data_IF_698413845158
#
_entry.id   IF_698413845158
#
_cell.length_a   1.000
_cell.length_b   1.000
_cell.length_c   1.000
_cell.angle_alpha   90.00
_cell.angle_beta   90.00
_cell.angle_gamma   90.00
#
_symmetry.space_group_name_H-M   'P 1'
#
loop_
_entity.id
_entity.type
_entity.pdbx_description
1 polymer ?
#
# COMPACT_ATOMS: atom_id res chain seq x y z
N UNK A 1 24.53 57.01 -26.13
CA UNK A 1 25.83 57.55 -25.85
C UNK A 1 26.82 56.61 -25.72
N UNK A 2 27.89 56.42 -26.55
CA UNK A 2 29.21 56.08 -26.89
C UNK A 2 29.64 54.75 -26.31
N UNK A 3 30.46 54.03 -26.69
CA UNK A 3 31.28 53.60 -28.16
C UNK A 3 31.85 51.89 -27.72
N UNK A 4 31.81 51.34 -28.36
CA UNK A 4 32.83 50.47 -29.45
C UNK A 4 33.96 50.53 -28.87
N UNK A 5 35.07 49.22 -28.68
CA UNK A 5 36.29 48.91 -29.61
C UNK A 5 36.39 47.67 -29.62
N UNK A 6 36.49 47.09 -30.69
CA UNK A 6 37.12 45.37 -31.16
C UNK A 6 38.74 46.08 -31.19
N UNK A 7 39.16 45.14 -31.03
CA UNK A 7 40.61 44.46 -31.72
C UNK A 7 41.20 43.33 -31.69
N UNK A 8 41.37 43.27 -32.83
CA UNK A 8 41.75 41.94 -33.42
C UNK A 8 43.34 42.03 -33.34
N UNK A 9 44.44 41.21 -33.34
CA UNK A 9 45.56 40.96 -34.10
C UNK A 9 45.90 38.96 -33.82
N UNK A 10 46.00 38.76 -35.11
CA UNK A 10 47.34 38.80 -36.29
C UNK A 10 47.88 37.26 -36.09
N UNK A 11 47.99 36.66 -36.82
CA UNK A 11 48.34 35.34 -37.06
C UNK A 11 49.81 35.45 -36.90
N UNK A 12 50.53 34.28 -36.63
CA UNK A 12 52.10 33.92 -36.93
C UNK A 12 52.01 32.17 -37.01
N UNK A 13 52.10 31.93 -38.63
CA UNK A 13 52.67 30.35 -39.00
C UNK A 13 54.30 30.14 -38.16
N UNK A 14 54.16 29.13 -37.78
CA UNK A 14 55.54 28.10 -38.02
C UNK A 14 55.33 26.93 -38.63
N UNK A 15 56.09 26.78 -39.47
CA UNK A 15 56.47 25.17 -40.17
C UNK A 15 57.32 24.73 -39.71
N UNK A 16 57.27 23.05 -39.38
CA UNK A 16 58.28 22.26 -38.83
C UNK A 16 58.35 21.36 -39.53
N UNK A 17 58.92 20.65 -39.94
CA UNK A 17 59.07 19.53 -41.03
C UNK A 17 59.01 18.17 -40.31
N UNK A 18 58.76 16.83 -40.27
CA UNK A 18 58.21 15.69 -39.92
C UNK A 18 59.58 14.89 -39.41
N UNK A 19 59.55 14.32 -37.84
CA UNK A 19 60.29 13.78 -37.50
C UNK A 19 59.65 12.07 -37.73
N UNK A 20 60.27 11.16 -38.21
CA UNK A 20 59.40 10.01 -38.15
C UNK A 20 59.91 9.07 -36.85
N UNK A 21 58.95 9.13 -36.15
CA UNK A 21 59.41 7.82 -35.02
C UNK A 21 58.05 6.67 -34.27
N UNK A 22 58.30 5.81 -35.02
CA UNK A 22 57.73 4.32 -33.83
C UNK A 22 56.30 4.31 -34.01
N UNK A 23 55.69 3.76 -34.56
CA UNK A 23 53.98 2.95 -33.99
C UNK A 23 54.63 2.15 -33.16
N UNK A 24 54.48 2.77 -31.62
CA UNK A 24 53.89 1.55 -30.88
C UNK A 24 52.58 1.18 -31.12
N UNK A 25 52.09 0.17 -30.97
CA UNK A 25 51.07 -0.43 -30.87
C UNK A 25 50.48 0.33 -28.83
N UNK A 26 49.51 1.50 -29.13
CA UNK A 26 49.06 1.41 -28.33
C UNK A 26 47.48 0.04 -28.36
N UNK A 27 47.89 -0.84 -27.37
CA UNK A 27 47.15 -2.21 -26.76
C UNK A 27 45.67 -1.05 -26.64
N UNK A 28 44.53 -0.84 -26.99
CA UNK A 28 43.25 -0.53 -26.38
C UNK A 28 42.82 -1.18 -26.05
N UNK A 29 42.80 0.25 -24.29
CA UNK A 29 42.84 -0.22 -23.15
C UNK A 29 41.19 -0.62 -23.08
N UNK A 30 40.30 -1.30 -22.76
CA UNK A 30 39.28 -1.66 -22.89
C UNK A 30 38.34 -0.59 -22.35
N UNK A 31 37.75 0.02 -23.25
CA UNK A 31 36.49 1.08 -23.34
C UNK A 31 35.71 0.36 -22.10
N UNK A 32 35.93 0.96 -20.86
CA UNK A 32 35.01 0.91 -19.47
C UNK A 32 33.55 0.46 -20.45
N UNK A 33 32.79 -0.62 -20.49
CA UNK A 33 31.28 -0.17 -20.64
C UNK A 33 30.46 0.53 -19.66
N UNK A 34 29.64 1.67 -20.36
CA UNK A 34 29.17 2.43 -19.25
C UNK A 34 28.11 1.97 -18.40
N UNK A 35 28.47 2.33 -16.93
CA UNK A 35 27.42 1.13 -16.10
C UNK A 35 26.13 1.19 -16.92
N UNK A 36 25.42 0.45 -16.72
CA UNK A 36 23.77 0.47 -16.87
C UNK A 36 23.10 0.22 -15.57
N UNK A 37 22.49 1.69 -15.81
CA UNK A 37 22.00 1.75 -14.61
C UNK A 37 20.26 1.92 -14.89
N UNK A 38 19.24 1.26 -13.73
CA UNK A 38 18.38 0.82 -13.12
C UNK A 38 17.68 2.08 -12.50
N UNK A 39 16.88 2.63 -12.67
CA UNK A 39 16.00 3.95 -11.85
C UNK A 39 14.79 2.57 -11.29
N UNK A 40 14.69 2.98 -9.95
CA UNK A 40 13.61 2.20 -9.09
C UNK A 40 12.77 3.09 -8.00
N UNK A 41 11.35 2.95 -8.91
CA UNK A 41 10.54 4.08 -7.60
C UNK A 41 10.02 3.19 -6.80
N UNK A 42 10.21 3.30 -5.78
CA UNK A 42 9.73 3.11 -4.39
C UNK A 42 8.96 3.70 -3.37
N UNK A 43 7.89 3.61 -2.85
CA UNK A 43 7.24 4.61 -2.05
C UNK A 43 8.04 4.82 -0.93
N UNK A 44 7.10 5.81 -0.01
CA UNK A 44 7.59 6.80 1.04
C UNK A 44 7.80 5.91 2.20
N UNK A 45 7.05 4.80 2.33
CA UNK A 45 6.87 3.02 3.59
C UNK A 45 8.67 2.78 3.29
N UNK A 46 9.11 2.61 2.06
CA UNK A 46 10.45 1.73 1.93
C UNK A 46 11.23 2.93 2.79
N UNK A 47 11.39 3.87 3.50
CA UNK A 47 12.21 4.86 4.55
C UNK A 47 12.42 3.66 5.07
N UNK A 48 11.65 3.06 5.85
CA UNK A 48 11.28 2.23 6.92
C UNK A 48 12.05 0.87 7.07
N UNK A 49 12.72 0.71 5.60
CA UNK A 49 13.50 -0.39 5.71
C UNK A 49 14.43 -0.44 4.85
N UNK A 50 15.32 0.42 4.35
CA UNK A 50 16.08 0.95 3.38
C UNK A 50 17.73 0.22 3.31
N UNK A 51 17.67 -0.65 4.87
CA UNK A 51 18.85 -1.92 4.80
C UNK A 51 18.15 -2.83 4.02
N UNK A 52 16.92 -3.29 3.80
CA UNK A 52 16.84 -4.55 3.03
C UNK A 52 16.95 -3.61 1.54
N UNK A 53 16.49 -2.69 1.05
CA UNK A 53 16.94 -1.92 -0.51
C UNK A 53 18.15 -2.23 -0.34
N UNK A 54 18.99 -1.69 0.45
CA UNK A 54 20.09 -1.37 0.40
C UNK A 54 20.86 -2.74 -0.26
N UNK A 55 20.76 -4.03 0.49
CA UNK A 55 20.90 -5.37 0.74
C UNK A 55 20.42 -5.84 -0.51
N UNK A 56 19.53 -5.78 -1.23
CA UNK A 56 18.75 -6.38 -2.42
C UNK A 56 19.98 -5.66 -3.34
N UNK A 57 20.17 -4.24 -3.22
CA UNK A 57 20.92 -3.69 -4.35
C UNK A 57 22.26 -4.44 -4.38
N UNK A 58 23.15 -4.57 -3.02
CA UNK A 58 24.41 -5.36 -3.51
C UNK A 58 24.50 -6.66 -3.96
N UNK A 59 23.32 -6.84 -3.51
CA UNK A 59 23.37 -8.68 -4.28
C UNK A 59 22.85 -8.14 -5.43
N UNK A 60 21.96 -7.61 -6.36
CA UNK A 60 22.01 -7.41 -7.54
C UNK A 60 23.42 -6.56 -8.17
N UNK A 61 24.18 -5.90 -7.71
CA UNK A 61 25.30 -5.53 -8.22
C UNK A 61 26.54 -6.61 -8.19
N UNK A 62 26.44 -7.46 -7.27
CA UNK A 62 27.12 -8.49 -7.22
C UNK A 62 26.76 -9.70 -8.27
N UNK A 63 25.83 -9.48 -8.54
CA UNK A 63 25.69 -10.64 -9.97
C UNK A 63 25.74 -9.95 -11.22
N UNK A 64 25.82 -8.94 -10.92
CA UNK A 64 25.50 -8.24 -12.54
C UNK A 64 26.97 -7.43 -12.42
N UNK A 65 28.23 -7.48 -12.34
CA UNK A 65 29.09 -6.51 -12.64
C UNK A 65 29.32 -5.28 -13.60
N UNK A 66 28.65 -3.90 -13.28
CA UNK A 66 28.85 -3.03 -14.26
C UNK A 66 27.45 -2.64 -14.62
N UNK A 67 26.65 -3.10 -13.10
CA UNK A 67 25.08 -2.50 -13.55
C UNK A 67 25.19 -1.54 -11.99
N UNK A 68 24.25 -0.55 -12.41
CA UNK A 68 24.20 0.42 -10.74
C UNK A 68 22.82 0.14 -10.72
N UNK A 69 22.47 0.81 -9.60
CA UNK A 69 21.14 0.73 -8.99
C UNK A 69 20.61 2.27 -8.42
N UNK A 70 19.78 2.91 -9.01
CA UNK A 70 19.11 4.42 -8.58
C UNK A 70 17.37 4.10 -7.98
N UNK A 71 17.84 4.08 -6.42
CA UNK A 71 16.38 3.88 -6.16
C UNK A 71 15.33 5.93 -5.85
N UNK A 72 14.82 6.18 -6.03
CA UNK A 72 13.84 6.81 -5.88
C UNK A 72 12.89 7.20 -5.30
N UNK A 73 12.63 7.31 -4.09
CA UNK A 73 11.13 7.55 -3.15
C UNK A 73 10.03 8.70 -3.67
N UNK A 74 9.19 7.82 -3.72
CA UNK A 74 7.57 8.39 -4.31
C UNK A 74 6.98 8.59 -3.44
N UNK A 75 6.08 9.23 -3.19
CA UNK A 75 4.64 10.08 -2.48
C UNK A 75 3.59 9.27 -3.04
N UNK A 76 2.43 8.53 -2.05
CA UNK A 76 1.12 7.50 -2.35
C UNK A 76 0.53 8.80 -3.05
N UNK A 77 0.44 10.13 -2.66
CA UNK A 77 -0.40 11.74 -2.95
C UNK A 77 0.10 11.14 -4.77
N UNK A 78 1.03 11.29 -5.15
CA UNK A 78 1.13 11.72 -6.26
C UNK A 78 1.97 11.00 -7.54
N UNK A 79 2.23 10.25 -7.09
CA UNK A 79 3.47 8.78 -8.14
C UNK A 79 2.21 8.69 -8.91
N UNK A 80 1.06 8.36 -9.04
CA UNK A 80 0.29 8.10 -10.43
C UNK A 80 0.35 9.28 -11.40
N UNK A 81 0.29 10.53 -11.21
CA UNK A 81 0.20 11.67 -12.10
C UNK A 81 2.27 11.86 -12.51
N UNK A 82 2.64 11.19 -11.98
CA UNK A 82 4.00 11.51 -11.94
C UNK A 82 4.46 10.37 -12.70
N UNK A 83 4.38 9.33 -12.29
CA UNK A 83 4.75 8.08 -13.76
C UNK A 83 3.56 8.46 -14.77
N UNK A 84 1.83 8.76 -14.59
CA UNK A 84 1.82 9.33 -16.33
C UNK A 84 2.66 10.43 -17.05
N UNK A 85 3.08 11.13 -16.39
CA UNK A 85 3.74 12.02 -17.11
C UNK A 85 5.17 11.30 -17.35
N UNK A 86 5.85 10.78 -16.87
CA UNK A 86 7.02 10.09 -16.64
C UNK A 86 7.02 9.03 -18.27
N UNK A 87 5.66 8.01 -18.49
CA UNK A 87 5.34 7.29 -19.57
C UNK A 87 5.09 8.33 -20.57
N UNK A 88 4.42 9.23 -20.94
CA UNK A 88 4.51 10.59 -21.56
C UNK A 88 5.66 10.98 -22.02
N UNK A 89 6.96 11.35 -20.84
CA UNK A 89 7.68 12.19 -21.46
C UNK A 89 8.98 11.10 -21.65
N UNK A 90 8.58 9.63 -22.17
CA UNK A 90 9.46 8.45 -22.03
C UNK A 90 10.63 8.60 -21.31
N UNK A 91 10.41 8.78 -20.04
CA UNK A 91 11.28 8.81 -18.61
C UNK A 91 10.97 8.03 -17.39
N UNK A 92 9.75 6.80 -17.87
CA UNK A 92 9.78 5.98 -16.90
C UNK A 92 10.79 5.44 -16.19
N UNK A 93 10.53 4.90 -14.91
CA UNK A 93 11.89 3.97 -13.83
C UNK A 93 11.57 2.61 -14.59
N UNK A 94 12.45 2.00 -14.84
CA UNK A 94 12.41 0.45 -14.87
C UNK A 94 12.28 -0.75 -14.13
N UNK A 95 12.17 -0.06 -12.80
CA UNK A 95 10.81 -0.63 -12.07
C UNK A 95 9.90 0.00 -11.08
N UNK A 96 8.77 0.13 -10.58
CA UNK A 96 7.90 0.89 -9.40
C UNK A 96 6.99 0.04 -9.32
N UNK A 97 7.69 0.68 -8.10
CA UNK A 97 6.21 -0.19 -6.77
C UNK A 97 4.60 0.76 -7.24
N UNK A 98 3.70 -0.07 -7.30
CA UNK A 98 2.21 0.34 -7.52
C UNK A 98 1.43 -0.15 -6.31
N UNK A 99 0.39 0.45 -5.79
CA UNK A 99 -0.70 -0.41 -4.62
C UNK A 99 -1.20 -1.55 -5.60
N UNK A 100 -1.41 -2.61 -4.74
CA UNK A 100 -2.11 -3.03 -5.32
C UNK A 100 -3.75 -3.31 -6.01
N UNK A 101 -4.37 -1.91 -5.68
CA UNK A 101 -5.12 -1.90 -6.53
C UNK A 101 -5.11 -0.88 -7.74
N UNK A 102 -3.63 -0.60 -8.17
CA UNK A 102 -3.61 0.09 -9.56
C UNK A 102 -3.24 -0.11 -10.71
N UNK A 103 -2.47 -1.75 -10.35
CA UNK A 103 -1.81 -2.57 -11.39
C UNK A 103 -2.62 -2.73 -12.96
N UNK A 104 -4.17 -3.22 -12.44
CA UNK A 104 -4.82 -3.37 -13.81
C UNK A 104 -5.32 -1.82 -14.70
N UNK A 105 -4.98 -1.35 -13.89
CA UNK A 105 -5.24 0.59 -14.91
C UNK A 105 -3.85 0.22 -16.12
N UNK A 106 -2.95 -0.04 -15.46
CA UNK A 106 -1.43 0.18 -16.58
C UNK A 106 -1.77 -0.80 -16.69
N UNK A 107 -1.79 -2.19 -16.30
CA UNK A 107 -1.64 -2.98 -17.83
C UNK A 107 -2.90 -3.01 -18.68
N UNK A 108 -4.01 -2.91 -18.58
CA UNK A 108 -5.03 -2.77 -19.40
C UNK A 108 -4.56 -1.34 -20.82
N UNK A 109 -4.19 -0.19 -20.37
CA UNK A 109 -3.37 0.75 -21.03
C UNK A 109 -2.21 -0.04 -21.69
N UNK A 110 -1.66 -1.09 -21.45
CA UNK A 110 0.25 -1.51 -22.14
C UNK A 110 0.94 -0.88 -21.99
N UNK A 111 0.88 -0.02 -20.83
CA UNK A 111 2.06 0.45 -19.92
C UNK A 111 3.24 -0.10 -19.13
N UNK A 112 2.73 -1.95 -18.54
CA UNK A 112 3.65 -2.44 -18.00
C UNK A 112 4.23 -3.75 -19.07
N UNK A 113 5.18 -4.03 -18.63
CA UNK A 113 5.78 -5.20 -19.45
C UNK A 113 5.06 -7.14 -19.00
N UNK A 114 4.66 -7.37 -19.69
CA UNK A 114 3.95 -9.43 -19.27
C UNK A 114 5.52 -9.36 -18.75
N UNK A 115 5.01 -10.06 -17.52
CA UNK A 115 6.29 -10.56 -16.86
C UNK A 115 6.07 -12.47 -16.31
N UNK A 116 4.47 -12.40 -17.53
CA UNK A 116 4.73 -14.62 -17.56
C UNK A 116 5.84 -15.49 -17.65
N UNK A 117 6.16 -14.46 -18.76
CA UNK A 117 7.45 -15.75 -18.88
C UNK A 117 8.22 -15.87 -17.79
N UNK A 118 8.28 -14.83 -17.04
CA UNK A 118 9.64 -14.85 -15.58
C UNK A 118 9.08 -15.82 -14.25
N UNK A 119 7.39 -15.87 -14.31
CA UNK A 119 6.83 -16.27 -13.12
C UNK A 119 7.51 -17.25 -12.67
N UNK A 120 8.29 -18.48 -13.14
CA UNK A 120 8.58 -19.47 -12.57
C UNK A 120 10.35 -18.89 -11.81
N UNK A 121 10.71 -18.66 -12.30
CA UNK A 121 11.71 -17.62 -11.95
C UNK A 121 11.84 -16.55 -10.82
N UNK A 122 10.66 -16.40 -10.77
CA UNK A 122 10.79 -15.09 -9.62
C UNK A 122 10.68 -15.99 -8.17
N UNK A 123 11.21 -15.39 -6.99
CA UNK A 123 11.67 -16.23 -5.50
C UNK A 123 9.90 -16.23 -5.30
N UNK A 124 9.75 -17.35 -4.63
CA UNK A 124 8.56 -17.83 -3.98
C UNK A 124 7.28 -17.64 -4.87
N UNK A 125 7.38 -17.61 -5.78
CA UNK A 125 6.39 -17.74 -7.07
C UNK A 125 5.16 -18.57 -6.59
N UNK A 126 5.40 -19.70 -6.23
CA UNK A 126 4.22 -20.64 -5.92
C UNK A 126 3.71 -20.74 -4.76
N UNK A 127 4.04 -20.03 -3.92
CA UNK A 127 3.68 -19.58 -2.47
C UNK A 127 2.76 -18.12 -2.07
N UNK A 128 3.27 -17.71 -3.53
CA UNK A 128 2.91 -16.00 -2.86
C UNK A 128 1.02 -16.14 -2.57
N UNK A 129 1.00 -15.05 -1.66
CA UNK A 129 -0.11 -14.88 -1.31
C UNK A 129 -1.45 -14.34 -2.40
N UNK A 130 -1.92 -15.16 -2.82
CA UNK A 130 -3.18 -15.49 -3.95
C UNK A 130 -3.82 -13.73 -4.05
N UNK A 131 -4.11 -13.21 -2.97
CA UNK A 131 -4.90 -11.38 -3.55
C UNK A 131 -3.85 -10.46 -3.93
N UNK A 132 -2.51 -11.12 -3.87
CA UNK A 132 -1.47 -9.78 -4.31
C UNK A 132 -0.94 -10.61 -5.64
N UNK A 133 -1.09 -11.92 -6.04
CA UNK A 133 -0.80 -12.64 -7.11
C UNK A 133 -2.24 -12.15 -7.96
N UNK A 134 -3.77 -11.80 -7.94
CA UNK A 134 -4.32 -11.37 -8.36
C UNK A 134 -4.26 -10.54 -8.57
N UNK A 135 -4.33 -9.07 -7.39
CA UNK A 135 -4.17 -7.95 -7.75
C UNK A 135 -2.76 -7.48 -9.56
N UNK A 136 -2.16 -8.47 -8.92
CA UNK A 136 -0.43 -8.16 -9.99
C UNK A 136 -1.25 -8.91 -11.43
N UNK A 137 -2.19 -9.90 -11.44
CA UNK A 137 -2.64 -10.11 -12.84
C UNK A 137 -3.63 -9.56 -13.27
N UNK A 138 -3.85 -9.45 -14.80
CA UNK A 138 -4.79 -8.73 -15.65
C UNK A 138 -5.07 -9.78 -16.49
N UNK A 139 -5.96 -10.58 -17.06
CA UNK A 139 -6.50 -10.82 -18.24
C UNK A 139 -5.96 -12.36 -18.19
N UNK A 140 -5.24 -13.09 -17.19
CA UNK A 140 -4.40 -14.20 -16.96
C UNK A 140 -2.96 -13.91 -16.82
N UNK A 141 -2.40 -12.79 -17.27
CA UNK A 141 -1.23 -12.48 -17.34
C UNK A 141 -0.24 -11.56 -16.32
N UNK A 142 0.36 -12.14 -16.11
CA UNK A 142 1.13 -11.29 -14.41
C UNK A 142 1.69 -9.54 -15.30
N UNK A 143 1.59 -8.98 -14.44
CA UNK A 143 2.16 -7.32 -14.56
C UNK A 143 2.73 -6.94 -13.35
N UNK A 144 2.57 -7.56 -12.00
CA UNK A 144 3.12 -7.16 -11.10
C UNK A 144 2.99 -8.29 -10.45
N UNK A 145 4.49 -7.83 -9.67
CA UNK A 145 5.58 -9.29 -8.76
C UNK A 145 4.76 -8.45 -7.19
N UNK A 146 4.42 -9.72 -6.48
CA UNK A 146 3.67 -9.18 -5.44
C UNK A 146 5.21 -9.01 -4.42
N UNK A 147 5.16 -7.64 -3.70
CA UNK A 147 5.87 -7.38 -2.53
C UNK A 147 5.49 -7.70 -1.02
N UNK A 148 4.04 -6.92 -0.63
CA UNK A 148 4.59 -7.30 0.85
C UNK A 148 2.73 -6.56 0.33
N UNK A 149 2.29 -7.12 1.89
CA UNK A 149 0.63 -6.91 2.11
C UNK A 149 0.63 -6.43 3.28
N UNK A 150 -0.61 -5.38 3.69
CA UNK A 150 -0.78 -5.08 4.74
C UNK A 150 -2.24 -5.61 4.82
N UNK A 151 -2.68 -6.10 6.54
CA UNK A 151 -3.95 -6.55 6.97
C UNK A 151 -4.31 -5.22 8.10
N UNK A 152 -5.62 -5.39 8.33
CA UNK A 152 -5.72 -4.42 9.39
C UNK A 152 -6.39 -5.24 10.67
N UNK A 153 -5.87 -5.21 11.95
CA UNK A 153 -6.60 -5.66 12.71
C UNK A 153 -6.84 -4.15 14.04
N UNK A 154 -7.38 -4.38 14.99
CA UNK A 154 -7.87 -3.54 16.17
C UNK A 154 -6.53 -3.05 17.06
N UNK A 155 -5.90 -2.42 16.99
CA UNK A 155 -5.15 -1.58 18.08
C UNK A 155 -5.86 -1.80 19.49
N UNK A 156 -5.87 -1.39 20.15
CA UNK A 156 -6.15 -1.05 21.69
C UNK A 156 -5.14 -0.92 22.72
N UNK A 157 -5.81 0.19 23.80
CA UNK A 157 -4.93 0.09 25.10
C UNK A 157 -5.40 -0.76 26.50
N UNK A 158 -4.38 -1.68 26.59
CA UNK A 158 -4.42 -2.68 27.44
C UNK A 158 -5.14 -1.86 28.86
N UNK A 159 -4.16 -0.76 29.69
CA UNK A 159 -4.75 -0.36 30.47
C UNK A 159 -6.14 0.26 30.54
N UNK A 160 -6.19 0.90 29.54
CA UNK A 160 -7.81 1.82 29.17
C UNK A 160 -9.06 0.50 29.37
N UNK A 161 -8.48 -0.53 28.61
CA UNK A 161 -9.43 -2.14 28.88
C UNK A 161 -9.47 -1.84 30.03
N UNK A 162 -8.59 -2.46 30.76
CA UNK A 162 -8.73 -3.40 32.05
C UNK A 162 -9.04 -2.32 33.31
N UNK A 163 -9.09 -0.48 33.15
CA UNK A 163 -9.91 0.08 33.86
C UNK A 163 -11.35 0.13 33.15
N UNK A 164 -11.70 -0.06 32.58
CA UNK A 164 -13.37 0.07 31.85
C UNK A 164 -13.64 -1.74 32.31
N UNK A 165 -12.99 -2.39 32.81
CA UNK A 165 -13.53 -3.81 33.57
C UNK A 165 -13.61 -5.06 32.06
N UNK A 166 -12.95 -4.54 30.93
CA UNK A 166 -12.85 -5.34 29.85
C UNK A 166 -11.75 -6.77 30.64
N UNK A 167 -11.96 -7.73 30.81
CA UNK A 167 -11.49 -8.92 31.15
C UNK A 167 -10.91 -10.08 30.27
N UNK A 168 -11.32 -10.11 28.94
CA UNK A 168 -11.52 -10.47 27.92
C UNK A 168 -11.20 -9.90 26.18
N UNK A 169 -10.43 -10.14 25.76
CA UNK A 169 -11.08 -9.47 23.99
C UNK A 169 -12.02 -9.99 23.76
N UNK A 170 -13.18 -9.54 22.65
CA UNK A 170 -14.15 -9.89 22.11
C UNK A 170 -13.85 -10.75 21.10
N UNK A 171 -14.83 -11.74 21.15
CA UNK A 171 -14.84 -12.94 19.79
C UNK A 171 -16.25 -13.16 19.01
N UNK A 172 -17.13 -11.39 19.45
CA UNK A 172 -18.50 -11.06 18.16
C UNK A 172 -18.18 -9.57 18.67
N UNK A 173 -18.46 -9.10 16.86
CA UNK A 173 -18.87 -7.69 16.78
C UNK A 173 -19.68 -7.32 17.84
N UNK A 174 -21.03 -7.74 18.91
CA UNK A 174 -21.58 -7.41 19.58
C UNK A 174 -20.96 -7.69 20.86
N UNK A 175 -20.02 -8.17 21.24
CA UNK A 175 -19.36 -8.22 22.54
C UNK A 175 -18.41 -7.33 22.08
N UNK A 176 -17.90 -7.03 20.87
CA UNK A 176 -16.93 -5.55 20.64
C UNK A 176 -17.51 -4.24 21.05
N UNK A 177 -19.12 -4.06 20.50
CA UNK A 177 -19.79 -3.17 20.71
C UNK A 177 -20.05 -2.89 22.11
N UNK A 178 -20.26 -3.85 23.31
CA UNK A 178 -20.86 -3.71 24.43
C UNK A 178 -19.31 -3.06 25.09
N UNK A 179 -18.23 -3.77 24.68
CA UNK A 179 -16.99 -3.33 25.07
C UNK A 179 -16.84 -1.87 24.80
N UNK A 180 -16.78 -1.12 23.58
CA UNK A 180 -16.64 0.22 23.43
C UNK A 180 -17.67 0.95 24.35
N UNK A 181 -19.10 0.39 24.45
CA UNK A 181 -19.95 1.06 25.56
C UNK A 181 -19.56 1.24 27.32
N UNK A 182 -18.28 0.26 27.69
CA UNK A 182 -17.71 0.49 28.85
C UNK A 182 -16.54 1.21 28.54
N UNK A 183 -16.08 1.30 27.32
CA UNK A 183 -15.21 2.59 27.56
C UNK A 183 -15.68 3.35 27.75
N UNK A 184 -17.01 3.97 26.79
CA UNK A 184 -17.18 5.33 26.55
C UNK A 184 -18.09 5.75 27.69
N UNK A 185 -18.18 4.92 28.48
CA UNK A 185 -18.91 4.99 30.06
C UNK A 185 -17.96 5.50 30.96
N UNK A 186 -16.44 4.82 30.89
CA UNK A 186 -15.66 5.07 31.72
C UNK A 186 -15.00 6.41 31.34
N UNK A 187 -14.69 6.56 30.29
CA UNK A 187 -13.88 7.94 29.31
C UNK A 187 -14.72 8.84 28.94
N UNK A 188 -15.96 8.69 28.27
CA UNK A 188 -16.85 9.36 27.49
C UNK A 188 -17.25 10.80 28.13
N UNK A 189 -16.44 11.19 29.12
CA UNK A 189 -16.65 12.68 29.71
C UNK A 189 -15.99 13.49 29.22
N UNK A 190 -14.39 13.09 28.60
CA UNK A 190 -13.72 13.87 27.87
C UNK A 190 -14.10 13.40 26.66
N UNK A 191 -14.46 15.20 25.93
CA UNK A 191 -15.66 15.42 24.59
C UNK A 191 -14.39 14.74 23.63
N UNK A 192 -12.84 14.67 23.50
CA UNK A 192 -12.10 14.10 22.72
C UNK A 192 -12.04 12.64 22.77
N UNK A 193 -12.67 12.30 24.02
CA UNK A 193 -11.71 10.70 23.71
C UNK A 193 -13.41 9.57 23.03
N UNK A 194 -12.62 8.65 22.28
CA UNK A 194 -12.93 7.50 21.45
C UNK A 194 -12.91 6.47 21.71
N UNK A 195 -13.42 5.79 22.35
CA UNK A 195 -13.96 4.19 22.40
C UNK A 195 -12.99 3.25 21.06
N UNK A 196 -13.61 3.87 20.10
CA UNK A 196 -13.04 2.97 18.85
C UNK A 196 -12.97 4.93 17.90
N UNK A 197 -11.81 4.97 17.66
CA UNK A 197 -11.41 5.84 16.57
C UNK A 197 -11.92 5.59 15.33
N UNK A 198 -12.95 6.39 14.45
CA UNK A 198 -12.99 6.12 13.31
C UNK A 198 -13.52 7.00 12.20
N UNK A 199 -12.88 7.79 11.77
CA UNK A 199 -12.77 8.89 10.96
C UNK A 199 -14.01 8.63 9.75
N UNK A 200 -14.51 9.96 8.96
CA UNK A 200 -15.70 9.37 8.17
C UNK A 200 -15.21 8.75 7.05
N UNK A 201 -13.81 9.03 6.70
CA UNK A 201 -13.73 8.34 4.75
C UNK A 201 -12.84 7.48 4.86
N UNK A 202 -12.52 6.14 6.44
CA UNK A 202 -12.52 5.22 6.48
C UNK A 202 -12.91 3.82 5.51
N UNK A 203 -13.09 4.10 4.40
CA UNK A 203 -13.76 3.30 3.43
C UNK A 203 -12.86 1.44 3.55
N UNK A 204 -11.65 1.36 4.06
CA UNK A 204 -11.03 -0.08 4.17
C UNK A 204 -11.49 -0.57 5.12
N UNK A 205 -11.78 0.04 6.41
CA UNK A 205 -11.84 -0.31 7.73
C UNK A 205 -13.72 -0.79 7.46
N UNK A 206 -14.40 0.35 6.86
CA UNK A 206 -16.26 -0.03 6.58
C UNK A 206 -16.52 -0.89 5.61
N UNK A 207 -15.62 -1.24 4.84
CA UNK A 207 -16.17 -2.59 3.77
C UNK A 207 -16.02 -3.56 4.56
N UNK A 208 -14.93 -3.66 5.50
CA UNK A 208 -15.10 -4.98 5.84
C UNK A 208 -16.13 -5.52 6.86
N UNK A 209 -17.07 -4.23 6.79
CA UNK A 209 -18.23 -4.88 7.95
C UNK A 209 -19.13 -5.09 6.47
N UNK A 210 -18.72 -4.53 5.36
CA UNK A 210 -19.77 -4.99 4.16
C UNK A 210 -19.60 -6.56 3.69
N UNK A 211 -17.73 -6.93 3.57
CA UNK A 211 -17.92 -7.64 3.12
C UNK A 211 -18.45 -9.55 4.24
N UNK A 212 -17.72 -8.86 6.10
CA UNK A 212 -18.45 -9.39 7.07
C UNK A 212 -20.45 -10.54 6.74
N UNK A 213 -20.70 -9.29 6.10
CA UNK A 213 -22.44 -10.17 5.76
C UNK A 213 -22.71 -10.43 4.63
N UNK A 214 -21.57 -10.49 4.45
CA UNK A 214 -21.73 -10.67 2.83
C UNK A 214 -22.13 -10.14 1.85
N UNK A 215 -22.39 -8.80 2.34
CA UNK A 215 -22.42 -7.72 0.81
C UNK A 215 -20.93 -7.74 -0.14
N UNK A 216 -20.96 -7.02 -1.21
CA UNK A 216 -19.79 -6.77 -2.01
C UNK A 216 -19.61 -4.93 -2.64
N UNK A 217 -18.75 -4.37 -2.53
CA UNK A 217 -18.56 -3.01 -3.35
C UNK A 217 -19.55 -3.12 -4.64
N UNK A 218 -18.85 -4.51 -5.40
CA UNK A 218 -19.38 -4.53 -7.13
C UNK A 218 -19.34 -6.24 -7.08
N UNK A 219 -20.40 -6.84 -7.77
CA UNK A 219 -20.35 -8.01 -8.33
C UNK A 219 -19.92 -7.98 -10.27
N UNK A 220 -19.20 -9.04 -10.52
CA UNK A 220 -19.25 -8.81 -12.08
C UNK A 220 -20.36 -10.48 -12.41
N UNK A 221 -21.24 -9.47 -13.30
CA UNK A 221 -22.19 -10.54 -13.87
C UNK A 221 -22.75 -10.53 -15.25
N UNK A 222 -22.94 -11.36 -16.00
CA UNK A 222 -22.85 -11.05 -17.68
C UNK A 222 -22.45 -10.43 -18.38
N UNK A 223 -20.86 -10.26 -17.76
CA UNK A 223 -19.47 -9.31 -18.83
C UNK A 223 -19.69 -7.76 -17.76
N UNK A 224 -20.76 -7.58 -17.16
CA UNK A 224 -20.15 -6.16 -16.67
C UNK A 224 -20.43 -5.95 -15.12
N UNK A 225 -20.01 -5.07 -14.73
CA UNK A 225 -19.41 -4.77 -13.19
C UNK A 225 -21.05 -4.33 -13.17
N UNK A 226 -21.56 -4.73 -11.96
CA UNK A 226 -23.06 -4.00 -10.89
C UNK A 226 -22.44 -3.76 -9.58
N UNK A 227 -22.67 -2.46 -9.23
CA UNK A 227 -22.41 -1.79 -7.75
C UNK A 227 -23.62 -2.85 -6.82
N UNK A 228 -22.97 -3.14 -5.84
CA UNK A 228 -24.03 -3.82 -4.60
C UNK A 228 -24.01 -3.62 -3.36
N UNK A 229 -23.57 -2.15 -3.00
CA UNK A 229 -23.75 -1.80 -1.79
C UNK A 229 -24.75 -1.36 -1.28
N UNK A 230 -26.03 -1.55 -2.08
CA UNK A 230 -27.39 -1.26 -2.10
C UNK A 230 -28.07 -2.77 -1.77
N UNK A 231 -27.21 -4.25 -1.67
CA UNK A 231 -27.82 -4.86 -1.55
C UNK A 231 -28.57 -4.88 0.31
N UNK A 232 -29.32 -5.21 0.66
CA UNK A 232 -29.77 -5.54 1.88
C UNK A 232 -28.79 -5.92 2.93
N UNK A 233 -28.07 -6.69 2.63
CA UNK A 233 -26.83 -7.43 3.19
C UNK A 233 -25.64 -6.16 3.63
N UNK A 234 -25.50 -5.63 2.66
CA UNK A 234 -24.46 -4.40 2.68
C UNK A 234 -25.37 -2.96 3.70
N UNK A 235 -26.44 -3.12 3.48
CA UNK A 235 -26.92 -2.40 4.23
C UNK A 235 -27.49 -2.05 5.71
N UNK A 236 -27.50 -3.36 5.75
CA UNK A 236 -27.64 -3.88 7.54
C UNK A 236 -25.73 -3.98 7.80
N UNK A 237 -25.22 -3.96 7.17
CA UNK A 237 -23.68 -3.80 7.92
C UNK A 237 -23.25 -2.45 8.32
N UNK A 238 -23.51 -1.87 7.05
CA UNK A 238 -23.05 -0.32 7.24
C UNK A 238 -24.00 0.66 7.80
N UNK A 239 -25.33 -0.21 8.38
CA UNK A 239 -26.29 0.50 9.24
C UNK A 239 -25.93 0.43 10.72
N UNK A 240 -25.36 -0.85 10.78
CA UNK A 240 -24.20 -1.36 12.07
C UNK A 240 -23.29 -0.41 12.72
N UNK A 241 -22.36 -0.53 11.10
CA UNK A 241 -21.36 0.18 11.44
C UNK A 241 -21.41 1.94 11.59
N UNK A 242 -22.81 2.34 11.25
CA UNK A 242 -23.08 3.56 11.86
C UNK A 242 -23.29 4.28 13.32
N UNK A 243 -24.61 3.25 13.61
CA UNK A 243 -24.48 2.93 15.26
C UNK A 243 -23.25 2.74 16.03
N UNK A 244 -21.83 2.08 15.61
CA UNK A 244 -21.29 1.71 16.34
C UNK A 244 -20.15 3.22 16.37
N UNK A 245 -20.24 3.68 15.24
CA UNK A 245 -19.57 5.09 14.77
C UNK A 245 -19.85 6.05 15.51
N UNK A 246 -21.32 6.15 15.80
CA UNK A 246 -22.23 7.77 16.76
C UNK A 246 -21.77 7.06 17.92
N UNK A 247 -21.55 5.77 18.50
CA UNK A 247 -21.67 5.66 19.77
C UNK A 247 -20.87 5.53 20.02
N UNK A 248 -19.09 5.17 19.68
CA UNK A 248 -17.94 5.01 20.38
C UNK A 248 -17.03 6.11 20.03
N UNK A 249 -17.22 6.41 18.89
CA UNK A 249 -16.23 7.86 18.03
C UNK A 249 -16.43 8.98 17.98
N UNK A 250 -15.43 9.85 18.80
CA UNK A 250 -15.45 11.53 18.28
C UNK A 250 -14.23 11.83 17.03
N UNK A 251 -13.91 10.69 16.71
CA UNK A 251 -13.39 10.96 14.86
C UNK A 251 -14.65 12.18 13.77
N UNK A 252 -13.44 13.38 13.55
CA UNK A 252 -13.91 13.85 12.69
C UNK A 252 -15.13 13.30 11.21
N UNK A 253 -16.20 13.47 10.62
CA UNK A 253 -17.03 12.35 10.12
C UNK A 253 -16.44 12.56 8.80
N UNK A 254 -15.71 13.96 8.86
CA UNK A 254 -15.53 13.83 7.02
C UNK A 254 -13.67 13.87 7.14
N UNK A 255 -13.37 13.33 8.15
CA UNK A 255 -11.64 13.34 8.59
C UNK A 255 -11.17 12.03 7.29
N UNK A 256 -9.88 11.45 7.51
CA UNK A 256 -9.29 10.56 6.32
C UNK A 256 -8.57 9.96 7.53
N UNK A 257 -8.13 8.92 6.84
CA UNK A 257 -7.32 8.10 7.80
C UNK A 257 -5.79 8.01 7.35
N UNK A 258 -5.33 9.15 7.45
CA UNK A 258 -3.78 9.00 7.36
C UNK A 258 -2.81 9.58 8.70
N UNK A 259 -3.63 9.98 9.78
CA UNK A 259 -2.72 10.05 11.08
C UNK A 259 -3.40 9.45 12.40
N UNK A 260 -3.95 8.32 11.58
CA UNK A 260 -4.89 7.74 12.98
C UNK A 260 -3.53 7.21 14.22
N UNK A 261 -2.66 6.88 13.66
CA UNK A 261 -1.39 6.34 14.49
C UNK A 261 -1.02 7.39 15.52
N UNK A 262 -0.87 8.60 15.49
CA UNK A 262 -0.56 9.42 16.05
C UNK A 262 -1.53 10.26 16.80
N UNK A 263 -2.88 10.13 16.53
CA UNK A 263 -3.90 11.04 17.05
C UNK A 263 -3.91 9.78 18.18
N UNK A 264 -4.19 8.13 17.61
CA UNK A 264 -3.74 7.26 18.82
C UNK A 264 -2.81 7.29 20.03
N UNK A 265 -1.43 7.77 19.70
CA UNK A 265 -0.21 7.91 20.15
C UNK A 265 -0.62 9.34 21.76
N UNK A 266 -1.55 10.32 20.70
CA UNK A 266 -2.13 11.43 21.98
C UNK A 266 -3.20 10.63 23.42
N UNK A 267 -3.59 9.33 23.00
CA UNK A 267 -3.93 8.94 24.69
C UNK A 267 -5.42 9.04 24.64
N UNK A 268 -6.39 9.80 23.78
CA UNK A 268 -7.53 10.07 23.99
C UNK A 268 -8.60 9.02 22.72
N UNK A 269 -7.81 7.59 22.59
CA UNK A 269 -8.53 6.70 21.82
C UNK A 269 -8.22 5.44 22.29
N UNK A 270 -8.73 4.49 22.69
CA UNK A 270 -8.67 3.32 23.45
C UNK A 270 -9.10 2.08 22.35
N UNK A 271 -9.33 2.07 21.25
CA UNK A 271 -8.98 1.01 20.40
C UNK A 271 -8.99 2.17 19.10
N UNK A 272 -8.61 1.26 18.24
CA UNK A 272 -8.59 1.93 16.38
C UNK A 272 -8.48 0.97 15.39
N UNK A 273 -8.98 1.18 14.42
CA UNK A 273 -8.44 -0.38 13.26
C UNK A 273 -7.08 0.27 12.54
N UNK A 274 -6.50 -0.72 12.05
CA UNK A 274 -4.79 -0.02 11.53
C UNK A 274 -4.66 -1.65 11.28
N UNK A 275 -3.33 -0.90 10.07
CA UNK A 275 -2.03 -1.77 9.70
C UNK A 275 -1.10 -2.27 10.63
N UNK A 276 -0.65 -3.35 10.58
CA UNK A 276 0.90 -3.26 11.91
C UNK A 276 1.76 -2.65 11.35
N UNK A 277 1.80 -1.92 10.38
CA UNK A 277 2.98 -0.88 10.39
C UNK A 277 2.40 0.66 11.33
N UNK A 278 1.52 0.63 11.45
CA UNK A 278 1.08 1.55 12.11
C UNK A 278 1.37 1.27 14.26
N UNK A 279 1.90 0.42 13.98
CA UNK A 279 2.42 0.33 15.16
C UNK A 279 3.85 0.78 16.06
N UNK A 280 4.64 0.85 14.60
CA UNK A 280 5.63 1.80 14.63
C UNK A 280 5.38 3.11 15.01
N UNK A 281 4.87 3.88 14.09
CA UNK A 281 3.62 5.01 14.40
C UNK A 281 3.47 5.65 15.80
N UNK A 282 2.66 4.57 16.45
CA UNK A 282 2.30 4.80 17.32
C UNK A 282 3.51 5.21 18.52
N UNK A 283 4.50 3.79 18.49
CA UNK A 283 5.07 4.22 19.85
C UNK A 283 6.66 5.07 19.07
N UNK A 284 6.72 5.67 18.08
CA UNK A 284 7.64 6.07 17.60
C UNK A 284 8.06 7.29 18.67
N UNK A 285 9.61 7.43 18.68
CA UNK A 285 9.84 8.69 19.59
C UNK A 285 10.02 10.25 19.09
N UNK A 286 9.80 10.48 18.05
CA UNK A 286 9.77 11.71 17.91
C UNK A 286 8.27 12.35 17.06
N UNK A 287 7.35 11.45 16.90
CA UNK A 287 6.07 11.38 16.03
C UNK A 287 4.80 10.82 16.88
N UNK A 288 5.14 9.72 17.86
CA UNK A 288 4.53 8.80 18.46
C UNK A 288 4.26 9.42 19.95
N UNK A 289 4.28 8.22 20.57
CA UNK A 289 4.42 7.57 22.41
C UNK A 289 5.14 6.74 22.65
N UNK A 290 6.33 6.50 22.80
CA UNK A 290 6.99 5.64 22.92
C UNK A 290 6.42 4.83 24.77
N UNK A 291 6.22 5.52 25.45
CA UNK A 291 5.22 4.92 26.65
C UNK A 291 4.24 4.14 26.79
N UNK A 292 3.77 4.20 25.38
CA UNK A 292 2.36 3.54 25.04
C UNK A 292 2.93 1.90 24.73
N UNK A 293 4.24 1.77 24.35
CA UNK A 293 4.64 -0.08 23.96
C UNK A 293 4.12 -0.89 25.05
N UNK A 294 4.32 -0.86 26.21
CA UNK A 294 3.80 -1.77 27.16
C UNK A 294 2.26 -1.81 26.90
N UNK A 295 1.49 -0.96 26.71
CA UNK A 295 -0.10 -0.71 27.00
C UNK A 295 -0.68 -1.24 26.07
N UNK A 296 0.50 -1.34 24.62
CA UNK A 296 -0.27 -1.05 23.31
C UNK A 296 -0.40 -3.18 23.06
N UNK A 297 -1.47 -3.18 22.35
CA UNK A 297 -2.01 -4.52 22.17
C UNK A 297 -2.59 -4.39 20.92
N UNK A 298 -2.77 -5.60 19.89
CA UNK A 298 -3.80 -5.85 18.99
C UNK A 298 -4.56 -7.40 18.93
N UNK A 299 -5.35 -7.11 18.28
CA UNK A 299 -6.03 -8.63 18.09
C UNK A 299 -7.37 -7.93 16.54
N UNK A 300 -7.23 -9.42 15.86
CA UNK A 300 -7.84 -9.01 14.75
C UNK A 300 -9.54 -8.94 15.09
N UNK A 301 -9.92 -8.27 13.66
CA UNK A 301 -11.30 -7.70 14.14
C UNK A 301 -12.39 -9.17 14.20
N UNK A 302 -12.79 -8.81 15.06
CA UNK A 302 -13.88 -10.14 15.45
C UNK A 302 -15.34 -9.91 14.39
N UNK A 303 -15.69 -10.70 13.85
CA UNK A 303 -17.24 -10.88 12.99
C UNK A 303 -18.30 -10.98 13.71
N UNK A 304 -19.32 -10.25 12.95
CA UNK A 304 -20.71 -10.16 13.19
C UNK A 304 -21.29 -11.59 13.83
N UNK A 305 -20.72 -12.91 13.06
CA UNK A 305 -20.31 -13.95 13.43
C UNK A 305 -19.64 -14.63 14.53
N UNK A 306 -20.11 -14.67 15.81
CA UNK A 306 -19.31 -15.31 16.98
C UNK A 306 -17.81 -16.32 16.83
N UNK A 307 -17.11 -15.96 17.21
CA UNK A 307 -16.06 -16.71 17.13
C UNK A 307 -15.30 -16.81 15.42
N UNK A 308 -15.80 -16.21 14.69
CA UNK A 308 -14.94 -15.97 13.30
C UNK A 308 -14.60 -14.38 13.82
N UNK A 309 -13.49 -14.27 12.65
CA UNK A 309 -12.64 -12.61 12.40
C UNK A 309 -13.40 -12.21 11.37
N UNK A 310 -13.55 -10.72 11.43
CA UNK A 310 -14.27 -9.82 10.33
C UNK A 310 -13.19 -10.13 9.28
N UNK A 311 -13.32 -10.16 7.84
CA UNK A 311 -12.95 -10.57 6.57
C UNK A 311 -12.18 -8.64 6.51
N UNK A 312 -10.68 -9.13 6.41
CA UNK A 312 -10.12 -7.56 6.31
C UNK A 312 -9.58 -7.04 4.61
N UNK A 313 -9.48 -5.86 4.78
CA UNK A 313 -8.46 -5.35 3.53
C UNK A 313 -7.49 -6.13 3.22
N UNK A 314 -6.64 -6.92 2.45
CA UNK A 314 -5.50 -7.19 1.88
C UNK A 314 -4.80 -6.11 1.14
N UNK A 315 -4.52 -5.07 1.85
CA UNK A 315 -3.77 -3.86 0.93
C UNK A 315 -2.31 -4.34 0.68
N UNK A 316 -1.48 -3.63 0.07
CA UNK A 316 -0.15 -3.88 -0.03
C UNK A 316 0.31 -3.36 -1.18
N UNK A 317 1.57 -3.94 -1.86
CA UNK A 317 1.85 -3.26 -3.37
C UNK A 317 2.74 -4.44 -4.13
N UNK A 318 2.56 -4.18 -5.52
CA UNK A 318 3.09 -4.95 -6.28
C UNK A 318 4.28 -4.16 -7.41
N UNK A 319 5.31 -4.63 -7.50
CA UNK A 319 6.16 -4.32 -8.14
C UNK A 319 6.27 -4.61 -9.84
N UNK A 320 6.07 -3.71 -10.65
CA UNK A 320 6.48 -3.94 -11.94
C UNK A 320 7.34 -3.27 -13.03
N UNK A 321 7.72 -3.76 -14.10
CA UNK A 321 8.40 -3.09 -15.13
C UNK A 321 7.92 -2.63 -16.21
N UNK A 322 7.74 -1.22 -16.11
CA UNK A 322 7.28 -0.75 -17.42
C UNK A 322 7.40 -1.29 -19.04
N UNK A 323 7.07 -0.71 -20.01
CA UNK A 323 7.26 -1.24 -21.38
C UNK A 323 8.31 -0.52 -21.90
N UNK A 324 8.62 0.91 -21.43
CA UNK A 324 9.58 1.72 -21.77
C UNK A 324 11.14 1.21 -21.50
N UNK A 325 11.28 0.35 -20.10
CA UNK A 325 12.78 -0.03 -19.92
C UNK A 325 13.77 -0.57 -20.83
N UNK A 326 14.72 0.16 -21.04
CA UNK A 326 15.07 -0.45 -21.92
C UNK A 326 15.83 -1.63 -21.51
N UNK A 327 16.14 -2.15 -20.51
CA UNK A 327 16.36 -3.57 -19.88
C UNK A 327 15.74 -4.55 -18.85
N UNK A 328 14.84 -4.89 -19.74
CA UNK A 328 13.75 -5.61 -18.73
C UNK A 328 14.08 -6.64 -18.04
N UNK A 329 15.56 -7.31 -19.17
CA UNK A 329 15.69 -8.86 -18.12
C UNK A 329 16.37 -7.93 -16.66
N UNK A 330 17.06 -6.83 -16.73
CA UNK A 330 18.21 -6.37 -15.92
C UNK A 330 17.38 -5.86 -14.40
N UNK A 331 15.82 -5.21 -15.23
CA UNK A 331 15.01 -5.17 -14.07
C UNK A 331 14.42 -6.42 -13.31
N UNK A 332 14.10 -7.17 -14.15
CA UNK A 332 13.68 -8.81 -13.56
C UNK A 332 14.65 -9.27 -12.67
N UNK A 333 15.81 -8.68 -12.62
CA UNK A 333 17.09 -9.81 -12.13
C UNK A 333 16.76 -8.71 -10.55
N UNK A 334 16.92 -7.55 -10.88
CA UNK A 334 16.53 -6.65 -9.56
C UNK A 334 15.29 -7.09 -8.92
N UNK A 335 14.30 -7.45 -9.42
CA UNK A 335 12.81 -7.97 -8.83
C UNK A 335 13.41 -8.90 -7.98
N UNK A 336 14.09 -10.24 -8.81
CA UNK A 336 14.76 -11.05 -8.07
C UNK A 336 15.68 -11.33 -6.50
N UNK A 337 16.47 -9.98 -6.45
CA UNK A 337 17.20 -9.23 -5.28
C UNK A 337 16.40 -8.71 -4.14
N UNK A 338 15.34 -7.93 -4.78
CA UNK A 338 14.39 -7.82 -4.01
C UNK A 338 13.51 -8.40 -3.44
N UNK A 339 13.07 -9.02 -4.06
CA UNK A 339 11.99 -10.00 -3.52
C UNK A 339 12.20 -11.41 -3.09
N UNK A 340 13.46 -11.39 -2.81
CA UNK A 340 14.35 -12.86 -2.48
C UNK A 340 13.77 -13.47 -1.01
N UNK A 341 13.87 -14.86 -0.98
CA UNK A 341 13.25 -15.14 0.62
C UNK A 341 14.06 -14.15 1.84
N UNK A 342 15.32 -14.33 1.32
CA UNK A 342 15.56 -13.57 2.76
C UNK A 342 15.23 -11.61 2.68
N UNK A 343 15.02 -11.27 1.72
CA UNK A 343 14.79 -10.06 1.83
C UNK A 343 13.05 -9.76 2.17
N UNK A 344 12.23 -10.81 2.01
CA UNK A 344 10.94 -10.95 2.36
C UNK A 344 11.27 -11.33 3.73
N UNK A 345 12.11 -11.78 4.21
CA UNK A 345 11.98 -12.49 5.76
C UNK A 345 12.54 -11.09 6.52
N UNK A 346 13.08 -10.49 6.12
CA UNK A 346 13.64 -9.04 6.65
C UNK A 346 12.44 -8.12 6.99
N UNK A 347 11.68 -7.83 5.72
CA UNK A 347 10.58 -7.17 5.84
C UNK A 347 9.46 -7.72 6.64
N UNK A 348 9.35 -8.62 6.62
CA UNK A 348 8.20 -9.53 7.71
C UNK A 348 8.49 -9.59 9.10
N UNK A 349 10.25 -9.45 9.21
CA UNK A 349 10.70 -9.38 10.66
C UNK A 349 10.49 -7.73 11.56
N UNK A 350 10.85 -6.84 10.63
CA UNK A 350 11.15 -5.65 10.81
C UNK A 350 10.13 -4.45 10.47
N UNK A 351 9.53 -4.47 9.57
CA UNK A 351 8.47 -3.12 9.05
C UNK A 351 7.30 -3.26 9.02
N UNK A 352 6.40 -4.15 10.05
CA UNK A 352 4.85 -4.73 10.37
C UNK A 352 4.53 -4.90 9.32
N UNK A 353 4.91 -5.55 8.13
CA UNK A 353 4.77 -6.41 7.35
C UNK A 353 4.19 -7.42 7.21
N UNK A 354 3.20 -7.81 6.32
CA UNK A 354 2.77 -9.34 5.94
C UNK A 354 4.11 -9.78 4.62
N UNK A 355 4.93 -10.59 4.18
CA UNK A 355 5.50 -11.19 3.41
C UNK A 355 4.58 -11.59 2.03
N UNK A 356 5.32 -11.56 1.13
CA UNK A 356 4.71 -11.55 -0.20
C UNK A 356 4.15 -13.27 -0.13
N UNK A 357 4.54 -14.03 0.70
CA UNK A 357 4.33 -15.43 0.16
C UNK A 357 4.10 -15.94 1.69
N UNK A 358 3.45 -17.55 1.58
CA UNK A 358 3.09 -17.72 2.43
C UNK A 358 3.85 -19.13 3.46
N UNK A 359 5.06 -19.10 2.73
CA UNK A 359 6.55 -19.79 3.37
C UNK A 359 6.92 -19.03 4.64
N UNK A 360 6.57 -17.71 4.84
CA UNK A 360 7.07 -16.77 5.79
C UNK A 360 5.57 -16.21 6.72
N UNK A 361 4.87 -16.97 6.70
CA UNK A 361 3.35 -16.57 7.79
C UNK A 361 4.03 -16.47 9.01
N UNK A 362 4.33 -17.77 8.84
CA UNK A 362 5.18 -18.53 10.52
C UNK A 362 6.58 -16.93 11.08
N UNK A 363 6.58 -16.47 10.48
CA UNK A 363 7.72 -15.19 10.69
C UNK A 363 6.54 -14.10 11.65
N UNK A 364 5.56 -13.58 10.76
CA UNK A 364 4.73 -12.85 11.31
C UNK A 364 4.07 -13.38 12.34
N UNK A 365 3.40 -14.33 12.27
CA UNK A 365 3.09 -15.31 13.78
C UNK A 365 3.64 -15.49 14.67
N UNK A 366 4.87 -15.72 14.99
CA UNK A 366 5.54 -15.75 16.15
C UNK A 366 6.08 -14.41 16.35
N UNK A 367 5.70 -13.44 16.15
CA UNK A 367 5.71 -11.75 16.94
C UNK A 367 4.32 -11.16 17.05
N UNK A 368 4.24 -11.08 18.53
CA UNK A 368 2.87 -10.97 19.50
C UNK A 368 2.59 -9.94 18.90
N UNK A 369 3.39 -8.95 18.38
CA UNK A 369 2.29 -7.58 17.69
C UNK A 369 2.23 -8.11 16.43
N UNK A 370 2.24 -8.72 15.72
CA UNK A 370 2.27 -9.32 14.01
C UNK A 370 1.61 -10.19 14.06
N UNK A 371 1.42 -10.57 15.01
CA UNK A 371 0.34 -12.19 14.87
C UNK A 371 -1.26 -12.05 14.26
N UNK A 372 -1.77 -10.90 15.07
CA UNK A 372 -2.94 -10.37 14.77
C UNK A 372 -3.54 -9.92 13.33
N UNK A 373 -2.46 -9.43 13.38
CA UNK A 373 -2.47 -9.02 11.32
C UNK A 373 -2.42 -10.11 10.76
N UNK A 374 -1.35 -11.00 10.72
CA UNK A 374 -1.07 -12.47 9.94
C UNK A 374 -2.27 -13.00 10.23
N UNK A 375 -3.08 -13.06 11.50
CA UNK A 375 -4.59 -13.57 11.55
C UNK A 375 -5.39 -13.23 10.63
N UNK A 376 -5.55 -12.13 10.91
CA UNK A 376 -6.47 -11.34 10.14
C UNK A 376 -6.26 -11.12 8.05
N UNK A 377 -5.27 -11.36 8.00
CA UNK A 377 -5.28 -11.62 6.63
C UNK A 377 -5.27 -13.07 5.94
N UNK A 378 -5.28 -14.05 6.62
CA UNK A 378 -5.91 -15.17 6.52
C UNK A 378 -7.84 -15.28 6.52
N UNK A 379 -8.32 -14.30 6.26
CA UNK A 379 -9.17 -13.99 5.86
C UNK A 379 -9.72 -12.43 5.09
N UNK A 380 -9.43 -12.52 3.96
CA UNK A 380 -9.42 -10.94 3.34
C UNK A 380 -10.21 -10.77 2.22
N UNK A 381 -11.01 -9.82 1.72
CA UNK A 381 -11.77 -9.35 0.81
C UNK A 381 -10.32 -7.74 0.12
N UNK A 382 -11.08 -8.34 -0.99
CA UNK A 382 -10.21 -7.42 -2.05
C UNK A 382 -11.29 -6.36 -3.23
N UNK A 383 -10.64 -5.39 -3.62
CA UNK A 383 -11.13 -4.17 -4.43
C UNK A 383 -11.99 -5.47 -5.74
N UNK A 384 -13.16 -5.12 -6.65
CA UNK A 384 -13.16 -5.37 -7.81
C UNK A 384 -12.40 -5.22 -9.13
N UNK A 385 -11.93 -6.13 -9.36
CA UNK A 385 -10.32 -5.99 -10.73
C UNK A 385 -10.96 -5.87 -11.60
N UNK A 386 -10.90 -4.22 -11.71
CA UNK A 386 -10.96 -3.80 -13.15
C UNK A 386 -10.33 -2.60 -13.43
N UNK A 387 -9.95 -2.51 -14.48
CA UNK A 387 -9.03 -1.33 -14.75
C UNK A 387 -9.72 0.15 -14.73
N UNK A 388 -10.94 0.49 -14.29
CA UNK A 388 -11.31 1.29 -14.33
C UNK A 388 -11.71 1.44 -12.30
N UNK A 389 -11.11 0.62 -11.13
CA UNK A 389 -11.27 0.54 -10.14
C UNK A 389 -10.47 2.12 -9.87
N UNK A 390 -9.26 2.51 -10.04
CA UNK A 390 -8.52 3.86 -9.70
C UNK A 390 -9.79 5.02 -10.04
N UNK A 391 -10.86 5.36 -11.09
CA UNK A 391 -11.66 6.49 -11.12
C UNK A 391 -12.34 6.08 -10.36
N UNK A 392 -13.00 5.09 -9.51
CA UNK A 392 -13.98 4.83 -8.32
C UNK A 392 -13.38 5.42 -6.76
N UNK A 393 -11.86 5.26 -7.05
CA UNK A 393 -10.77 6.42 -5.81
C UNK A 393 -10.89 7.24 -6.15
N UNK A 394 -10.21 7.48 -7.58
CA UNK A 394 -10.18 9.38 -7.75
C UNK A 394 -11.44 9.86 -7.52
N UNK A 395 -12.64 9.19 -8.11
CA UNK A 395 -14.01 10.12 -7.57
C UNK A 395 -14.35 10.00 -6.06
N UNK A 396 -13.40 9.74 -4.96
CA UNK A 396 -13.97 9.04 -3.62
C UNK A 396 -15.35 8.14 -3.79
N UNK A 397 -15.61 7.82 -4.56
CA UNK A 397 -17.22 7.42 -4.22
C UNK A 397 -17.63 6.83 -2.80
N UNK A 398 -16.52 5.25 -2.49
CA UNK A 398 -16.90 5.23 -0.85
C UNK A 398 -16.90 6.06 0.25
N UNK A 399 -15.76 6.94 -0.28
CA UNK A 399 -15.44 7.52 1.05
C UNK A 399 -16.62 9.24 1.16
N UNK A 400 -17.15 9.86 0.09
CA UNK A 400 -18.46 10.50 0.26
C UNK A 400 -19.50 9.95 0.81
N UNK A 401 -19.80 8.52 0.18
CA UNK A 401 -20.93 7.52 0.49
C UNK A 401 -20.95 7.89 2.50
N UNK A 402 -19.95 7.55 2.76
CA UNK A 402 -19.63 7.09 4.12
C UNK A 402 -19.71 8.29 4.76
N UNK A 403 -18.96 9.65 4.53
CA UNK A 403 -19.35 10.55 4.60
C UNK A 403 -20.81 11.35 5.30
N UNK A 404 -21.72 11.02 3.83
CA UNK A 404 -22.94 11.04 3.70
C UNK A 404 -23.84 10.23 4.87
N UNK A 405 -23.62 9.18 5.12
CA UNK A 405 -24.17 8.30 5.77
C UNK A 405 -23.71 9.02 7.54
N UNK A 406 -22.47 9.03 7.55
CA UNK A 406 -22.08 9.59 9.25
C UNK A 406 -22.47 11.42 9.61
N UNK A 407 -22.29 11.90 8.64
CA UNK A 407 -22.47 13.21 8.86
C UNK A 407 -24.47 12.88 8.96
N UNK A 408 -25.14 12.40 8.43
CA UNK A 408 -26.80 12.02 8.31
C UNK A 408 -27.27 12.71 7.41
N UNK A 409 -26.38 13.52 6.54
CA UNK A 409 -27.11 13.78 4.75
C UNK A 409 -27.50 13.05 4.11
N UNK A 410 -27.37 11.36 4.72
CA UNK A 410 -28.24 10.65 3.62
C UNK A 410 -28.37 9.40 4.20
N UNK A 411 -29.73 9.24 4.27
CA UNK A 411 -29.77 7.78 5.01
C UNK A 411 -29.23 6.80 4.09
N UNK A 412 -28.42 5.18 4.54
CA UNK A 412 -27.83 4.32 4.20
C UNK A 412 -27.86 3.87 3.05
N UNK A 413 -29.73 3.71 3.21
CA UNK A 413 -29.96 3.54 1.76
C UNK A 413 -30.25 4.73 0.88
N UNK A 414 -30.18 5.37 1.00
CA UNK A 414 -29.82 6.56 -0.27
C UNK A 414 -28.48 7.05 -0.80
N UNK A 415 -27.63 6.50 0.14
CA UNK A 415 -26.23 6.76 0.18
C UNK A 415 -25.63 5.69 -0.98
N UNK A 416 -25.91 4.51 -0.25
CA UNK A 416 -25.23 3.22 -1.04
C UNK A 416 -26.37 3.10 -2.30
N UNK A 417 -27.59 3.62 -2.72
CA UNK A 417 -27.78 3.45 -3.97
C UNK A 417 -27.18 4.41 -4.92
N UNK A 418 -26.95 5.41 -4.05
CA UNK A 418 -26.28 6.06 -5.70
C UNK A 418 -24.81 6.05 -5.55
N UNK A 419 -23.94 5.28 -4.71
CA UNK A 419 -22.52 4.78 -4.34
C UNK A 419 -22.65 3.75 -5.55
N UNK A 420 -23.60 2.56 -5.57
CA UNK A 420 -23.42 1.76 -6.39
C UNK A 420 -23.99 1.67 -7.86
N UNK A 421 -24.68 2.76 -8.12
CA UNK A 421 -24.79 3.38 -9.25
C UNK A 421 -23.80 4.06 -10.30
N UNK A 422 -22.55 4.61 -9.17
CA UNK A 422 -21.62 5.56 -9.62
C UNK A 422 -20.43 4.37 -9.99
N UNK A 423 -20.34 3.34 -9.30
CA UNK A 423 -19.09 2.20 -8.88
C UNK A 423 -19.71 1.08 -10.68
N UNK A 424 -21.13 1.20 -10.61
CA UNK A 424 -21.80 0.57 -11.69
C UNK A 424 -21.14 1.14 -13.12
N UNK A 425 -21.36 2.48 -13.11
CA UNK A 425 -21.06 3.63 -14.55
C UNK A 425 -19.70 3.45 -14.76
N UNK A 426 -19.53 4.04 -13.32
CA UNK A 426 -17.59 3.66 -14.09
C UNK A 426 -16.77 2.52 -14.53
N UNK A 427 -17.12 1.44 -13.67
CA UNK A 427 -16.44 0.11 -13.72
C UNK A 427 -16.89 -0.35 -14.95
N UNK A 428 -17.56 0.01 -15.61
CA UNK A 428 -18.28 -0.12 -17.19
C UNK A 428 -17.67 1.04 -18.51
N UNK A 429 -17.19 1.96 -17.59
CA UNK A 429 -16.56 3.08 -18.60
C UNK A 429 -18.08 4.07 -18.97
N UNK A 430 -19.33 3.98 -18.76
CA UNK A 430 -20.38 4.57 -19.10
C UNK A 430 -20.92 5.72 -18.23
#
# INVERSE_FOLDING_TARGET
MRYLTAAALALALAIAAPTASGRTNAADAPTAKSATTIRVWLMTDANGWMDVVNSANAAFKAAHPGADVKVEIQTWGDHLTKFDAALAGNNAPDVIEFGNTEIAKYAAAGALADLTKYKSSLPNSKTWLKALTDAGTYRGKLYGVPYYAGARAVFYRKDQYKAAGIKTLPKSLSAFEADQKKLMKKYGKDSNFSGLYFPGQYWYAAMSFVYDYGGAIARFKNGKWVGSLDSSLSQKALTRLKTLVRASSRADRTGKEDTQDQVFAQGHVASMIGNGWEWGGIIDPKTGNPDLAPQLGAYPMPSHIPGKVMPTFLGGSNLAVPVTSADKQLAVDWLKAYTSTSSMRQLASGAGVIANTTILASVNASKPQLAPFAAAAARSWFIPNSPNWVQVENAKVLQNMLVAIFTGRKSVAAATKSASKQITSILNGT
#
